data_IF_869858855194
#
_entry.id   IF_869858855194
#
_cell.length_a   1.000
_cell.length_b   1.000
_cell.length_c   1.000
_cell.angle_alpha   90.00
_cell.angle_beta   90.00
_cell.angle_gamma   90.00
#
_symmetry.space_group_name_H-M   'P 1'
#
loop_
_entity.id
_entity.type
_entity.pdbx_description
1 polymer ?
#
# COMPACT_ATOMS: atom_id res chain seq x y z
N UNK A 1 18.52 -12.64 -3.74
CA UNK A 1 17.29 -11.80 -4.01
C UNK A 1 17.37 -10.66 -2.82
N UNK A 2 17.57 -9.46 -2.68
CA UNK A 2 17.36 -8.76 -1.93
C UNK A 2 15.98 -8.59 -1.81
N UNK A 3 15.79 -8.06 -0.29
CA UNK A 3 14.22 -8.35 0.11
C UNK A 3 13.57 -6.61 -0.66
N UNK A 4 12.48 -6.73 -1.17
CA UNK A 4 12.47 -5.56 -1.54
C UNK A 4 11.28 -4.39 -0.42
N UNK A 5 11.51 -4.99 0.71
CA UNK A 5 10.78 -4.36 2.16
C UNK A 5 11.59 -4.95 3.05
N UNK A 6 11.41 -3.55 3.96
CA UNK A 6 12.48 -3.91 5.43
C UNK A 6 11.24 -3.47 6.77
N UNK A 7 10.84 -4.67 7.25
CA UNK A 7 10.36 -4.09 8.30
C UNK A 7 10.98 -3.80 9.58
N UNK A 8 10.70 -2.67 10.31
CA UNK A 8 11.70 -2.60 11.60
C UNK A 8 11.11 -1.51 13.07
N UNK A 9 11.19 -1.76 14.16
CA UNK A 9 10.47 -1.59 15.26
C UNK A 9 10.25 0.07 15.67
N UNK A 10 9.40 1.23 15.24
CA UNK A 10 9.41 2.68 15.13
C UNK A 10 8.85 2.93 16.57
N UNK A 11 9.36 2.86 17.31
CA UNK A 11 8.87 3.51 18.66
C UNK A 11 8.01 2.54 19.27
N UNK A 12 6.91 3.01 19.33
CA UNK A 12 6.03 2.39 19.78
C UNK A 12 5.47 1.45 18.64
N UNK A 13 5.45 1.40 17.37
CA UNK A 13 4.67 1.33 16.21
C UNK A 13 5.45 0.25 15.47
N UNK A 14 5.26 -0.40 14.01
CA UNK A 14 5.54 -0.87 13.27
C UNK A 14 6.20 -0.04 11.86
N UNK A 15 7.21 0.65 11.60
CA UNK A 15 7.60 1.03 10.75
C UNK A 15 8.23 -0.13 9.18
N UNK A 16 7.64 0.74 8.24
CA UNK A 16 8.57 -0.32 7.10
C UNK A 16 8.88 0.49 6.08
N UNK A 17 10.17 0.10 5.75
CA UNK A 17 10.89 0.44 4.73
C UNK A 17 10.58 0.42 3.16
N UNK A 18 10.04 1.13 2.58
CA UNK A 18 9.82 0.78 1.13
C UNK A 18 10.87 1.08 0.45
N UNK A 19 11.52 0.15 -0.73
CA UNK A 19 12.51 0.71 -1.88
C UNK A 19 12.56 1.61 -2.73
N UNK A 20 13.37 2.62 -2.94
CA UNK A 20 12.61 3.91 -3.95
C UNK A 20 12.50 3.02 -5.06
N UNK A 21 12.97 1.51 -5.42
CA UNK A 21 11.88 1.28 -7.09
C UNK A 21 10.64 1.22 -6.88
N UNK A 22 10.09 0.60 -5.46
CA UNK A 22 8.20 0.58 -4.92
C UNK A 22 7.77 2.07 -5.23
N UNK A 23 8.50 3.11 -4.43
CA UNK A 23 7.94 4.67 -4.58
C UNK A 23 8.13 4.82 -5.76
N UNK A 24 8.90 5.11 -6.79
CA UNK A 24 8.97 5.33 -8.46
C UNK A 24 7.68 4.59 -8.68
N UNK A 25 7.70 2.88 -8.79
CA UNK A 25 6.85 2.04 -9.65
C UNK A 25 5.31 2.77 -9.36
N UNK A 26 4.89 2.97 -8.10
CA UNK A 26 3.90 3.15 -7.18
C UNK A 26 3.62 5.34 -7.46
N UNK A 27 4.17 5.54 -7.82
CA UNK A 27 4.60 7.29 -7.68
C UNK A 27 3.72 7.77 -6.62
N UNK A 28 4.43 6.88 -5.21
CA UNK A 28 3.80 7.83 -3.59
C UNK A 28 5.11 8.86 -3.14
N UNK A 29 4.03 9.81 -2.75
CA UNK A 29 5.13 10.91 -1.98
C UNK A 29 4.67 11.04 -0.31
N UNK A 30 5.82 11.90 -0.07
CA UNK A 30 5.63 11.83 1.79
C UNK A 30 4.71 12.68 1.71
N UNK A 31 3.82 11.76 2.93
CA UNK A 31 2.19 12.20 2.96
C UNK A 31 1.46 11.56 2.47
N UNK A 32 1.45 10.68 1.45
CA UNK A 32 0.46 10.24 1.13
C UNK A 32 -0.04 8.96 2.01
N UNK A 33 -1.47 8.64 2.03
CA UNK A 33 -1.92 7.55 2.50
C UNK A 33 -2.18 5.95 1.95
N UNK A 34 -1.41 5.20 2.68
CA UNK A 34 -1.29 3.70 1.84
C UNK A 34 -2.19 2.98 2.55
N UNK A 35 -2.97 1.83 1.88
CA UNK A 35 -3.57 0.52 2.62
C UNK A 35 -2.88 -0.25 2.03
N UNK A 36 -2.67 -1.56 3.12
CA UNK A 36 -1.39 -2.52 3.43
C UNK A 36 -3.00 -3.29 3.49
N UNK A 37 -3.07 -4.17 1.66
CA UNK A 37 -3.93 -5.63 2.23
C UNK A 37 -2.93 -6.78 2.02
N UNK A 38 -3.57 -7.46 3.10
CA UNK A 38 -2.81 -9.43 3.42
C UNK A 38 -3.78 -9.82 2.11
N UNK A 39 -2.93 -10.36 1.00
CA UNK A 39 -3.54 -10.85 0.64
C UNK A 39 -2.94 -12.53 0.60
N UNK A 40 -4.22 -13.38 1.01
CA UNK A 40 -4.19 -15.03 1.95
C UNK A 40 -3.18 -15.60 0.72
N UNK A 41 -2.02 -15.98 1.13
CA UNK A 41 -0.97 -16.43 0.59
C UNK A 41 0.61 -15.70 0.43
N UNK A 42 1.23 -15.18 1.81
CA UNK A 42 2.17 -15.15 2.08
C UNK A 42 2.59 -13.86 0.89
N UNK A 43 1.66 -13.01 0.75
CA UNK A 43 1.68 -11.71 -0.13
C UNK A 43 1.16 -10.54 0.16
N UNK A 44 2.05 -9.58 0.18
CA UNK A 44 1.57 -8.46 0.83
C UNK A 44 1.30 -7.38 -0.63
N UNK A 45 0.16 -6.79 -1.21
CA UNK A 45 -0.31 -6.07 -2.21
C UNK A 45 -0.25 -4.54 -1.42
N UNK A 46 0.23 -4.08 -2.29
CA UNK A 46 0.07 -1.98 -2.34
C UNK A 46 -0.53 -1.62 -3.09
N UNK A 47 -1.70 -1.50 -2.86
CA UNK A 47 -2.63 -0.61 -4.05
C UNK A 47 -2.71 1.17 -3.51
N UNK A 48 -2.76 1.84 -4.97
CA UNK A 48 -3.18 3.45 -4.32
C UNK A 48 -4.50 3.63 -4.75
N UNK A 49 -5.30 3.77 -3.65
CA UNK A 49 -6.83 4.18 -3.87
C UNK A 49 -6.84 5.64 -4.79
N UNK A 50 -7.82 5.35 -6.16
CA UNK A 50 -8.25 6.46 -6.76
C UNK A 50 -9.41 7.13 -6.31
N UNK A 51 -9.83 8.28 -5.28
CA UNK A 51 -10.38 8.67 -5.29
C UNK A 51 -12.10 8.35 -6.28
N UNK A 52 -11.89 8.35 -7.64
CA UNK A 52 -12.76 7.87 -8.23
C UNK A 52 -13.31 6.93 -8.38
N UNK A 53 -12.85 5.59 -7.73
CA UNK A 53 -13.47 3.90 -7.74
C UNK A 53 -14.52 3.72 -6.52
N UNK A 54 -15.68 5.03 -6.14
CA UNK A 54 -16.94 4.57 -5.29
C UNK A 54 -17.61 3.62 -6.01
N UNK A 55 -18.20 2.24 -5.78
CA UNK A 55 -18.89 1.80 -6.58
C UNK A 55 -20.08 2.49 -6.99
N UNK A 56 -20.41 2.51 -7.60
CA UNK A 56 -21.67 3.19 -8.44
C UNK A 56 -22.82 2.23 -8.08
N UNK A 57 -23.29 2.88 -6.78
CA UNK A 57 -24.49 2.36 -6.07
C UNK A 57 -25.93 2.08 -6.91
N UNK A 58 -25.80 0.71 -7.22
CA UNK A 58 -26.87 0.24 -7.97
C UNK A 58 -27.85 1.11 -7.89
N UNK A 59 -28.70 1.83 -9.35
CA UNK A 59 -29.97 2.25 -8.80
C UNK A 59 -31.52 1.54 -8.54
N UNK A 60 -32.11 1.35 -7.30
CA UNK A 60 -33.31 0.67 -7.26
C UNK A 60 -33.82 0.51 -8.72
N UNK A 61 -34.28 -0.99 -8.89
CA UNK A 61 -35.65 -1.24 -9.81
C UNK A 61 -35.95 -2.41 -9.40
#
# INVERSE_FOLDING_TARGET
MEAAMKVFKWNDDLGVVLTQELIDKLGLKEGDDIEITLFGGSGIAVETMDCDDRPRGNPPR
#
